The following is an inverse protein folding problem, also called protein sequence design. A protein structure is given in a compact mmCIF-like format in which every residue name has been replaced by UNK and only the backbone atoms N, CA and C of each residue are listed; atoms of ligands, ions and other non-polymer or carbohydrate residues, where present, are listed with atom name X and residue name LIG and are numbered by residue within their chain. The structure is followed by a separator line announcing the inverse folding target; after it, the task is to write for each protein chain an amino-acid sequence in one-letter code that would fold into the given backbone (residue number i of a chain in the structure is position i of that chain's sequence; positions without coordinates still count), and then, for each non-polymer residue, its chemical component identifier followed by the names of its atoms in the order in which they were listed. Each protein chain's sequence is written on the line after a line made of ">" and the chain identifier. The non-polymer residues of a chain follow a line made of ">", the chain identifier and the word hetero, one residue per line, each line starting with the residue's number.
data_IF_636599533304
#
_entry.id   IF_636599533304
#
_cell.length_a   1.000
_cell.length_b   1.000
_cell.length_c   1.000
_cell.angle_alpha   90.00
_cell.angle_beta   90.00
_cell.angle_gamma   90.00
#
_symmetry.space_group_name_H-M   'P 1'
#
loop_
_entity.id
_entity.type
_entity.pdbx_description
1 polymer ?
#
# COMPACT_ATOMS: atom_id res chain seq x y z
N UNK A 1 8.30 47.21 -40.83
CA UNK A 1 8.35 47.46 -41.63
C UNK A 1 7.60 49.02 -42.16
N UNK A 2 7.88 49.62 -43.70
CA UNK A 2 7.22 50.64 -44.02
C UNK A 2 7.65 52.11 -42.70
N UNK A 3 8.32 52.79 -43.32
CA UNK A 3 8.17 53.79 -44.82
C UNK A 3 7.64 55.05 -43.86
N UNK A 4 8.37 55.78 -44.00
CA UNK A 4 8.30 57.05 -44.59
C UNK A 4 9.11 58.18 -44.20
N UNK A 5 10.31 58.25 -44.80
CA UNK A 5 11.35 59.46 -45.00
C UNK A 5 10.91 60.56 -45.65
N UNK A 6 10.22 61.34 -45.16
CA UNK A 6 9.87 62.44 -45.81
C UNK A 6 10.80 63.08 -46.05
N UNK A 7 11.18 63.70 -47.61
CA UNK A 7 11.95 64.06 -48.32
C UNK A 7 12.20 65.59 -47.61
N UNK A 8 13.61 65.88 -46.84
CA UNK A 8 14.15 66.87 -46.44
C UNK A 8 14.55 67.81 -48.16
N UNK A 9 13.24 68.56 -48.74
CA UNK A 9 14.35 69.80 -49.66
C UNK A 9 15.28 70.37 -49.35
N UNK A 10 16.35 69.88 -50.10
CA UNK A 10 17.89 70.97 -49.92
C UNK A 10 17.62 72.04 -49.90
N UNK A 11 18.27 72.90 -49.16
CA UNK A 11 18.05 74.40 -50.12
C UNK A 11 19.04 74.20 -51.03
N UNK A 12 18.75 74.88 -52.18
CA UNK A 12 20.20 75.28 -53.23
C UNK A 12 20.35 76.46 -53.00
N UNK A 13 21.65 76.33 -52.61
CA UNK A 13 22.74 77.86 -52.68
C UNK A 13 23.90 77.18 -53.23
N UNK A 14 24.66 78.17 -54.23
CA UNK A 14 23.89 79.61 -54.83
C UNK A 14 23.82 79.70 -56.32
N UNK A 15 23.13 80.29 -56.89
CA UNK A 15 23.19 80.46 -58.14
C UNK A 15 24.65 81.88 -58.52
N UNK A 16 25.00 81.79 -59.44
CA UNK A 16 26.62 82.48 -59.67
C UNK A 16 26.43 83.82 -59.31
N UNK A 17 26.95 84.30 -58.41
CA UNK A 17 26.76 85.65 -57.46
C UNK A 17 28.00 86.31 -59.14
N UNK A 18 27.40 86.83 -60.07
CA UNK A 18 27.71 87.79 -61.38
C UNK A 18 28.61 88.78 -60.99
N UNK A 19 30.06 88.66 -60.92
CA UNK A 19 31.41 89.57 -60.64
C UNK A 19 30.99 90.77 -61.31
N UNK A 20 29.74 91.35 -61.00
CA UNK A 20 29.60 92.79 -61.46
C UNK A 20 30.14 94.26 -60.59
N UNK A 21 31.09 93.22 -59.17
CA UNK A 21 31.84 94.19 -57.99
C UNK A 21 33.11 95.13 -58.79
N UNK A 22 33.52 94.30 -59.61
CA UNK A 22 34.98 95.29 -60.77
C UNK A 22 33.89 96.36 -61.17
N UNK A 23 33.04 96.45 -62.11
CA UNK A 23 32.34 97.32 -63.26
C UNK A 23 32.18 98.74 -62.26
N UNK A 24 31.51 98.34 -61.14
CA UNK A 24 30.78 99.13 -60.08
C UNK A 24 32.14 99.82 -59.44
N UNK A 25 33.40 99.35 -58.52
CA UNK A 25 34.15 100.53 -58.22
C UNK A 25 35.24 100.82 -59.45
N UNK A 26 34.92 100.65 -60.79
CA UNK A 26 35.27 101.43 -61.44
C UNK A 26 34.50 102.62 -62.18
N UNK A 27 33.27 102.60 -61.80
CA UNK A 27 32.43 103.78 -61.97
C UNK A 27 33.12 104.69 -60.86
N UNK A 28 32.79 104.37 -59.74
CA UNK A 28 32.72 105.54 -58.09
C UNK A 28 33.80 106.04 -58.74
N UNK A 29 35.14 105.31 -59.02
CA UNK A 29 36.53 105.73 -59.21
C UNK A 29 37.12 106.93 -60.33
N UNK A 30 35.90 106.35 -61.36
CA UNK A 30 35.87 107.61 -61.91
C UNK A 30 35.11 108.76 -62.13
N UNK A 31 34.24 108.70 -61.36
CA UNK A 31 33.34 109.59 -60.51
C UNK A 31 34.03 110.59 -59.54
N UNK A 32 35.11 110.25 -58.90
CA UNK A 32 35.80 110.61 -58.15
C UNK A 32 36.94 111.97 -58.83
N UNK A 33 37.14 110.73 -59.64
CA UNK A 33 38.34 111.62 -60.42
C UNK A 33 37.56 112.52 -61.54
N UNK A 34 36.19 112.56 -62.00
CA UNK A 34 36.04 113.45 -62.83
C UNK A 34 35.14 114.69 -62.04
N UNK A 35 35.04 114.48 -60.50
CA UNK A 35 34.75 115.55 -60.12
C UNK A 35 36.46 116.54 -59.51
N UNK A 36 37.27 115.49 -59.20
CA UNK A 36 38.80 116.11 -59.03
C UNK A 36 38.76 117.05 -59.96
N UNK A 37 39.03 116.49 -61.64
CA UNK A 37 39.26 117.00 -62.37
C UNK A 37 38.42 118.45 -62.79
N UNK A 38 37.25 118.18 -62.43
CA UNK A 38 36.52 119.35 -63.14
C UNK A 38 36.64 120.65 -61.84
N UNK A 39 36.90 120.12 -60.63
CA UNK A 39 36.92 121.19 -59.58
C UNK A 39 38.30 121.69 -59.80
N UNK A 40 39.39 121.13 -60.62
CA UNK A 40 40.46 121.38 -60.52
C UNK A 40 40.76 122.29 -62.06
N UNK A 41 39.86 121.97 -63.48
CA UNK A 41 40.07 122.58 -64.41
C UNK A 41 38.81 123.71 -64.20
N UNK A 42 38.37 123.86 -63.33
CA UNK A 42 37.28 125.35 -62.72
C UNK A 42 38.25 126.39 -62.26
N UNK A 43 38.81 125.76 -61.11
CA UNK A 43 40.35 126.33 -60.78
C UNK A 43 41.05 126.94 -61.80
N UNK A 44 41.47 126.44 -62.21
CA UNK A 44 42.47 126.48 -63.45
C UNK A 44 42.03 127.68 -64.42
N UNK A 45 40.79 127.47 -65.35
CA UNK A 45 40.19 128.44 -65.67
C UNK A 45 40.18 130.35 -65.02
N UNK A 46 39.75 130.12 -63.77
CA UNK A 46 39.80 130.97 -63.04
C UNK A 46 41.36 131.61 -62.82
N UNK A 47 42.17 130.95 -62.66
CA UNK A 47 43.52 131.60 -62.49
C UNK A 47 43.97 131.46 -63.57
N UNK A 48 43.90 130.93 -64.82
CA UNK A 48 44.34 131.37 -66.24
C UNK A 48 43.19 132.79 -66.96
N UNK A 49 41.96 132.89 -66.59
CA UNK A 49 41.67 134.24 -66.66
C UNK A 49 42.23 135.19 -66.04
N UNK A 50 42.71 134.88 -64.55
CA UNK A 50 43.04 136.01 -64.26
C UNK A 50 45.02 136.43 -64.36
N UNK A 51 45.49 135.17 -64.28
CA UNK A 51 46.74 135.50 -65.01
C UNK A 51 46.67 136.06 -66.38
N UNK A 52 46.54 135.62 -67.55
CA UNK A 52 46.04 136.14 -68.99
C UNK A 52 45.57 138.00 -68.66
N UNK A 53 44.63 138.40 -67.68
CA UNK A 53 44.73 139.41 -67.17
C UNK A 53 45.62 140.30 -67.27
N UNK A 54 46.38 139.85 -66.16
CA UNK A 54 47.77 140.48 -65.31
C UNK A 54 48.79 140.84 -66.45
N UNK A 55 49.01 139.61 -67.56
CA UNK A 55 49.99 139.16 -68.21
C UNK A 55 49.28 140.61 -69.30
N UNK A 56 48.29 140.59 -69.95
CA UNK A 56 47.93 141.61 -70.16
C UNK A 56 48.27 143.23 -70.32
N UNK A 57 47.95 143.71 -69.27
CA UNK A 57 47.85 144.81 -68.20
C UNK A 57 49.48 144.96 -68.02
N UNK A 58 50.07 144.46 -67.37
CA UNK A 58 51.85 144.33 -67.49
C UNK A 58 52.83 144.41 -69.00
N UNK A 59 52.05 144.14 -69.53
CA UNK A 59 52.66 144.02 -71.06
C UNK A 59 52.07 144.98 -72.16
N UNK A 60 50.92 145.81 -71.83
CA UNK A 60 50.58 146.77 -72.60
C UNK A 60 50.53 148.11 -71.55
N UNK A 61 50.68 147.86 -70.85
CA UNK A 61 51.33 149.16 -69.75
C UNK A 61 52.57 150.63 -70.31
N UNK A 62 53.36 150.25 -70.70
CA UNK A 62 54.72 151.09 -71.46
C UNK A 62 53.78 151.81 -72.62
N UNK A 63 52.84 150.94 -73.45
CA UNK A 63 51.78 151.91 -74.58
C UNK A 63 50.82 152.50 -74.40
N UNK A 64 50.21 152.91 -73.14
CA UNK A 64 49.23 153.87 -72.62
C UNK A 64 48.25 153.34 -72.41
N UNK A 65 47.00 153.80 -71.96
CA UNK A 65 45.67 153.02 -71.61
C UNK A 65 44.68 152.70 -72.45
N UNK A 66 44.60 153.12 -73.50
CA UNK A 66 43.95 152.72 -74.76
C UNK A 66 44.38 151.72 -74.85
N UNK A 67 45.79 151.06 -75.60
CA UNK A 67 46.51 150.08 -75.91
C UNK A 67 46.04 148.52 -75.09
N UNK A 68 45.88 149.23 -73.50
CA UNK A 68 45.82 148.56 -72.69
C UNK A 68 43.91 147.81 -72.89
N UNK A 69 43.20 148.77 -72.94
CA UNK A 69 41.73 148.67 -73.20
C UNK A 69 41.54 147.88 -74.28
N UNK A 70 42.26 148.11 -75.20
CA UNK A 70 42.46 147.13 -76.34
C UNK A 70 42.34 145.78 -76.21
N UNK A 71 43.83 145.55 -75.64
CA UNK A 71 44.26 144.16 -75.04
C UNK A 71 43.29 143.60 -74.43
N UNK A 72 42.93 144.34 -73.27
CA UNK A 72 41.18 143.36 -72.45
C UNK A 72 40.51 143.56 -73.44
N UNK A 73 39.93 143.79 -74.61
CA UNK A 73 39.05 143.87 -75.47
C UNK A 73 38.79 142.48 -76.10
N UNK A 74 40.53 142.06 -76.47
CA UNK A 74 40.83 140.97 -77.12
C UNK A 74 40.58 139.83 -76.03
N UNK A 75 40.99 140.14 -75.31
CA UNK A 75 40.76 139.13 -73.89
C UNK A 75 39.46 138.62 -73.88
N UNK A 76 38.79 139.78 -73.85
CA UNK A 76 36.79 139.31 -73.74
C UNK A 76 36.21 138.28 -74.26
N UNK A 77 37.20 137.94 -75.47
CA UNK A 77 36.62 136.89 -76.29
C UNK A 77 37.24 135.21 -75.51
N UNK A 78 38.48 135.57 -75.31
CA UNK A 78 39.10 134.46 -74.55
C UNK A 78 39.03 134.04 -73.13
N UNK A 79 37.96 135.38 -72.54
CA UNK A 79 37.30 135.63 -71.53
C UNK A 79 35.31 134.84 -71.43
N UNK A 80 35.51 134.96 -72.10
CA UNK A 80 33.74 134.48 -72.22
C UNK A 80 33.88 132.76 -72.57
N UNK A 81 35.23 132.37 -73.49
CA UNK A 81 35.38 130.73 -73.57
C UNK A 81 35.56 130.69 -72.21
N UNK A 82 36.41 131.12 -71.43
CA UNK A 82 36.94 130.69 -70.27
C UNK A 82 35.79 130.62 -68.74
N UNK A 83 34.81 131.13 -69.38
CA UNK A 83 33.58 131.67 -68.41
C UNK A 83 32.64 130.42 -68.89
N UNK A 84 32.57 130.15 -69.83
CA UNK A 84 31.73 128.65 -70.39
C UNK A 84 32.13 128.06 -70.11
N UNK A 85 33.40 127.60 -69.84
CA UNK A 85 34.11 126.21 -69.60
C UNK A 85 33.73 126.34 -68.30
N UNK A 86 34.55 126.77 -67.47
CA UNK A 86 34.34 127.20 -66.23
C UNK A 86 32.46 126.86 -65.78
N UNK A 87 31.56 127.54 -66.40
CA UNK A 87 30.09 127.33 -65.52
C UNK A 87 29.78 125.25 -66.06
N UNK A 88 30.16 124.71 -67.43
CA UNK A 88 30.42 123.55 -67.24
C UNK A 88 31.24 122.76 -66.38
N UNK A 89 32.18 122.99 -65.86
CA UNK A 89 33.23 122.45 -64.97
C UNK A 89 31.93 122.48 -63.62
N UNK A 90 31.52 123.28 -63.61
CA UNK A 90 30.46 123.61 -62.47
C UNK A 90 29.38 122.84 -62.27
N UNK A 91 28.75 122.52 -63.60
CA UNK A 91 27.62 121.79 -63.69
C UNK A 91 27.83 120.26 -63.50
N UNK A 92 28.73 119.74 -64.47
CA UNK A 92 29.43 118.65 -64.22
C UNK A 92 29.57 118.15 -62.64
N UNK A 93 30.37 118.82 -61.86
CA UNK A 93 30.43 118.67 -60.25
C UNK A 93 29.75 118.67 -59.48
N UNK A 94 28.38 119.85 -59.59
CA UNK A 94 27.25 119.33 -58.98
C UNK A 94 26.45 118.91 -59.78
N UNK A 95 26.50 117.99 -60.71
CA UNK A 95 25.63 116.63 -60.97
C UNK A 95 26.62 115.61 -60.58
N UNK A 96 27.90 115.38 -60.44
CA UNK A 96 28.28 114.06 -59.99
C UNK A 96 28.24 114.28 -58.31
N UNK A 97 28.17 115.27 -57.87
CA UNK A 97 28.08 115.07 -56.10
C UNK A 97 26.71 115.13 -55.90
N UNK A 98 25.93 115.55 -56.70
CA UNK A 98 24.00 115.05 -56.58
C UNK A 98 24.08 113.16 -57.02
N UNK A 99 24.47 112.88 -57.57
CA UNK A 99 24.48 111.28 -58.26
C UNK A 99 25.73 110.58 -56.66
N UNK A 100 26.38 111.50 -56.31
CA UNK A 100 27.07 110.46 -54.81
C UNK A 100 26.17 110.53 -53.87
N UNK A 101 25.71 111.85 -53.25
CA UNK A 101 24.76 111.94 -52.57
C UNK A 101 23.83 111.41 -52.46
N UNK A 102 23.04 110.79 -53.98
CA UNK A 102 21.91 109.83 -54.09
C UNK A 102 22.42 108.40 -53.65
N UNK A 103 23.55 107.58 -54.06
CA UNK A 103 23.71 106.49 -53.86
C UNK A 103 24.04 106.48 -52.33
N UNK A 104 24.99 107.65 -51.59
CA UNK A 104 25.28 107.82 -49.99
C UNK A 104 23.53 107.13 -49.25
N UNK A 105 22.29 107.88 -50.02
CA UNK A 105 21.28 107.89 -49.44
C UNK A 105 20.65 106.40 -49.75
N UNK A 106 21.01 106.01 -51.02
CA UNK A 106 20.24 104.19 -51.26
C UNK A 106 20.93 103.47 -50.26
N UNK A 107 22.64 103.20 -50.27
CA UNK A 107 23.37 102.47 -49.28
C UNK A 107 22.68 102.47 -47.86
N UNK A 108 22.64 103.86 -47.62
CA UNK A 108 21.68 103.73 -45.93
C UNK A 108 20.62 103.24 -46.01
N UNK A 109 20.03 103.52 -47.04
CA UNK A 109 18.33 102.79 -46.51
C UNK A 109 18.53 100.84 -47.00
N UNK A 110 19.51 100.37 -47.82
CA UNK A 110 19.51 98.88 -48.42
C UNK A 110 20.19 98.45 -46.82
N UNK A 111 21.44 99.30 -45.89
CA UNK A 111 21.95 98.61 -44.64
C UNK A 111 20.67 99.06 -43.88
N UNK A 112 19.85 99.77 -43.85
CA UNK A 112 19.13 99.95 -42.31
C UNK A 112 18.11 98.84 -43.09
N UNK A 113 17.49 98.68 -44.21
CA UNK A 113 16.33 97.72 -44.56
C UNK A 113 17.21 95.81 -44.29
N UNK A 114 18.64 96.00 -44.61
CA UNK A 114 18.79 94.61 -43.84
C UNK A 114 19.30 94.53 -42.39
N UNK A 115 19.89 95.39 -41.61
CA UNK A 115 19.64 95.41 -40.45
C UNK A 115 18.32 94.81 -39.88
N UNK A 116 17.21 95.51 -39.91
CA UNK A 116 15.88 95.28 -39.64
C UNK A 116 15.79 93.83 -40.15
N UNK A 117 15.70 93.13 -41.76
CA UNK A 117 15.72 91.84 -41.40
C UNK A 117 16.25 91.25 -41.13
N UNK A 118 17.62 91.40 -40.73
CA UNK A 118 18.44 90.27 -39.65
C UNK A 118 18.13 90.31 -38.38
N UNK A 119 17.55 91.64 -37.78
CA UNK A 119 17.12 91.32 -36.47
C UNK A 119 16.16 90.76 -36.37
N UNK A 120 14.36 90.51 -37.22
CA UNK A 120 13.71 89.86 -37.32
C UNK A 120 13.93 88.76 -37.35
N UNK A 121 15.13 88.44 -38.19
CA UNK A 121 15.49 86.86 -38.26
C UNK A 121 16.20 86.11 -37.15
N UNK A 122 16.74 87.02 -36.63
CA UNK A 122 17.67 86.56 -35.10
C UNK A 122 16.00 86.28 -34.18
N UNK A 123 15.99 87.42 -33.67
CA UNK A 123 14.42 87.48 -32.65
C UNK A 123 13.77 85.60 -33.68
N UNK A 124 12.76 85.85 -34.57
CA UNK A 124 12.61 84.48 -35.25
C UNK A 124 13.42 83.14 -34.50
N UNK A 125 14.63 83.37 -35.10
CA UNK A 125 15.64 82.36 -34.03
C UNK A 125 15.72 81.65 -33.28
N UNK A 126 15.62 83.16 -32.25
CA UNK A 126 15.73 82.76 -30.70
C UNK A 126 14.07 82.05 -30.07
N UNK A 127 13.34 82.84 -31.23
CA UNK A 127 11.57 82.09 -30.46
C UNK A 127 11.49 80.94 -30.54
N UNK A 128 12.03 80.67 -32.13
CA UNK A 128 11.61 78.99 -32.51
C UNK A 128 12.98 78.02 -31.74
N UNK A 129 14.05 78.00 -30.98
CA UNK A 129 15.11 77.95 -30.40
C UNK A 129 14.33 77.45 -28.72
N UNK A 130 13.73 78.97 -28.42
CA UNK A 130 13.11 78.93 -26.75
C UNK A 130 11.80 77.55 -26.87
N UNK A 131 11.16 78.15 -28.55
CA UNK A 131 10.05 76.93 -28.18
C UNK A 131 10.26 75.74 -28.31
N UNK A 132 11.20 75.12 -28.64
CA UNK A 132 12.02 73.90 -28.84
C UNK A 132 12.56 73.31 -27.63
N UNK A 133 13.08 74.40 -27.02
CA UNK A 133 13.40 74.41 -25.73
C UNK A 133 12.31 73.77 -25.16
N UNK A 134 11.54 74.34 -24.86
CA UNK A 134 10.39 74.12 -23.80
C UNK A 134 9.69 72.86 -24.21
N UNK A 135 9.27 72.53 -25.61
CA UNK A 135 8.81 71.03 -26.39
C UNK A 135 9.79 69.88 -25.39
N UNK A 136 11.06 69.82 -25.55
CA UNK A 136 11.82 69.40 -25.29
C UNK A 136 11.75 68.70 -23.53
N UNK A 137 11.68 70.15 -22.93
CA UNK A 137 11.66 70.04 -21.54
C UNK A 137 10.56 69.53 -21.10
N UNK A 138 9.29 69.57 -21.47
CA UNK A 138 7.81 68.36 -21.63
C UNK A 138 8.26 67.17 -21.51
N UNK A 139 8.71 66.88 -23.25
CA UNK A 139 9.00 65.41 -23.56
C UNK A 139 9.57 64.83 -22.31
N UNK A 140 10.70 65.26 -21.98
CA UNK A 140 11.88 64.88 -20.66
C UNK A 140 11.01 64.38 -19.61
N UNK A 141 10.55 65.70 -19.01
CA UNK A 141 9.41 65.35 -17.89
C UNK A 141 8.64 64.09 -18.26
N UNK A 142 7.83 64.03 -19.20
CA UNK A 142 6.62 62.84 -19.71
C UNK A 142 7.62 61.34 -19.91
N UNK A 143 8.86 61.64 -20.48
CA UNK A 143 9.93 60.48 -19.72
C UNK A 143 10.09 59.78 -18.79
N UNK A 144 10.44 60.87 -18.35
CA UNK A 144 10.92 60.37 -16.55
C UNK A 144 9.98 59.78 -15.64
N UNK A 145 8.27 60.21 -15.86
CA UNK A 145 7.32 59.77 -15.83
C UNK A 145 7.10 58.36 -16.12
N UNK A 146 7.22 58.76 -17.14
CA UNK A 146 6.97 56.38 -17.58
C UNK A 146 7.99 55.85 -17.25
N UNK A 147 9.22 56.52 -17.07
CA UNK A 147 10.41 55.70 -16.88
C UNK A 147 10.50 55.26 -15.09
N UNK A 148 9.59 56.16 -14.22
CA UNK A 148 9.00 56.09 -12.46
C UNK A 148 8.55 55.01 -12.70
N UNK A 149 6.92 55.23 -13.19
CA UNK A 149 6.18 53.95 -13.58
C UNK A 149 6.16 53.23 -13.91
N UNK A 150 6.84 52.90 -14.40
CA UNK A 150 7.49 51.56 -15.26
C UNK A 150 8.09 50.84 -14.38
N UNK A 151 9.43 51.64 -13.25
CA UNK A 151 10.10 50.95 -12.68
C UNK A 151 9.41 50.77 -11.09
N UNK A 152 8.31 51.46 -10.67
CA UNK A 152 7.15 51.02 -9.68
C UNK A 152 6.62 50.15 -10.03
N UNK A 153 6.18 49.38 -11.39
CA UNK A 153 5.30 48.35 -11.89
C UNK A 153 6.27 47.25 -11.68
N UNK A 154 7.39 47.43 -12.45
CA UNK A 154 8.75 46.21 -11.86
C UNK A 154 8.89 45.98 -10.49
N UNK A 155 8.92 46.68 -9.85
CA UNK A 155 9.65 46.49 -8.10
C UNK A 155 7.82 45.97 -7.84
N UNK A 156 6.90 46.05 -8.16
CA UNK A 156 5.72 45.85 -7.33
C UNK A 156 5.63 44.13 -8.34
N UNK A 157 5.87 43.85 -9.72
CA UNK A 157 6.08 42.43 -9.77
C UNK A 157 6.98 41.52 -9.10
N UNK A 158 8.47 42.63 -8.94
CA UNK A 158 8.96 41.45 -8.24
C UNK A 158 8.90 41.08 -6.90
N UNK A 159 7.95 42.04 -6.48
CA UNK A 159 7.64 41.88 -4.77
C UNK A 159 6.55 40.71 -5.00
N UNK A 160 5.93 40.90 -5.92
CA UNK A 160 5.10 40.08 -5.67
C UNK A 160 5.22 38.58 -5.94
N UNK A 161 6.22 38.27 -7.08
CA UNK A 161 6.46 37.15 -7.59
C UNK A 161 7.45 36.24 -6.57
N UNK A 162 8.31 37.74 -6.13
CA UNK A 162 9.44 36.90 -4.47
C UNK A 162 8.27 36.19 -3.25
N UNK A 163 7.21 36.72 -3.27
CA UNK A 163 6.45 36.70 -2.23
C UNK A 163 5.42 35.55 -2.74
N UNK A 164 5.27 35.07 -3.96
CA UNK A 164 4.61 34.05 -4.44
C UNK A 164 5.67 33.05 -4.58
N UNK A 165 6.92 33.04 -4.37
CA UNK A 165 7.94 32.00 -4.32
C UNK A 165 8.35 31.36 -3.22
N UNK A 166 7.97 32.42 -2.15
CA UNK A 166 8.69 32.36 -0.52
C UNK A 166 7.33 31.46 0.06
N UNK A 167 6.28 31.62 -0.59
CA UNK A 167 5.11 30.81 -0.23
C UNK A 167 5.18 29.73 -0.83
N UNK A 168 5.77 29.71 -1.89
CA UNK A 168 5.64 28.30 -2.25
C UNK A 168 6.74 26.94 -1.94
N UNK A 169 7.89 28.06 -1.44
CA UNK A 169 9.27 27.03 -0.94
C UNK A 169 8.47 26.77 0.46
N UNK A 170 7.77 27.41 1.27
CA UNK A 170 7.16 26.88 2.74
C UNK A 170 6.03 25.54 2.27
N UNK A 171 5.31 25.99 1.17
CA UNK A 171 4.42 24.78 1.17
C UNK A 171 5.29 23.62 0.95
N UNK A 172 6.52 23.47 -0.08
CA UNK A 172 7.45 22.36 -0.73
C UNK A 172 8.19 21.93 0.95
N UNK A 173 8.56 22.94 1.50
CA UNK A 173 9.26 22.31 2.56
C UNK A 173 8.50 21.88 3.77
N UNK A 174 7.24 22.05 3.97
CA UNK A 174 6.07 21.63 4.91
C UNK A 174 5.93 20.41 4.09
N UNK A 175 5.81 20.17 2.54
CA UNK A 175 5.40 18.73 1.60
C UNK A 175 6.46 18.00 2.33
N UNK A 176 7.78 18.25 2.06
CA UNK A 176 8.99 17.21 2.51
C UNK A 176 8.59 17.06 3.43
N UNK A 177 8.18 17.60 4.74
CA UNK A 177 8.57 17.36 6.44
C UNK A 177 7.09 16.36 6.21
N UNK A 178 5.81 16.48 5.59
CA UNK A 178 5.04 15.73 5.67
C UNK A 178 5.24 14.34 5.02
N UNK A 179 6.32 13.98 4.06
CA UNK A 179 6.70 12.88 3.22
C UNK A 179 7.59 12.41 4.08
N UNK A 180 8.45 12.63 4.97
CA UNK A 180 9.40 12.10 5.94
C UNK A 180 8.59 11.89 7.11
N UNK A 181 7.50 11.88 7.67
CA UNK A 181 6.71 11.68 8.99
C UNK A 181 5.87 10.46 8.13
N UNK A 182 5.38 10.49 7.01
CA UNK A 182 4.55 9.05 5.96
C UNK A 182 5.71 8.21 6.05
N UNK A 183 6.90 8.38 5.62
CA UNK A 183 7.84 7.47 5.77
C UNK A 183 8.14 6.93 6.87
N UNK A 184 8.72 7.80 7.72
CA UNK A 184 9.10 7.59 9.19
C UNK A 184 7.76 6.27 9.56
N UNK A 185 6.43 6.75 9.60
CA UNK A 185 5.42 6.19 9.80
C UNK A 185 5.16 4.99 9.34
N UNK A 186 5.48 4.76 7.63
CA UNK A 186 5.37 3.44 7.14
C UNK A 186 6.84 2.14 7.73
N UNK A 187 7.54 2.83 7.94
CA UNK A 187 8.83 1.97 8.52
C UNK A 187 8.53 1.51 9.95
N UNK A 188 8.10 2.33 10.93
CA UNK A 188 7.60 2.03 12.03
C UNK A 188 6.44 0.54 11.91
N UNK A 189 5.40 1.17 11.17
CA UNK A 189 4.13 -0.18 10.78
C UNK A 189 4.56 -1.06 10.28
N UNK A 190 6.03 -1.18 9.32
CA UNK A 190 6.32 -2.76 8.97
C UNK A 190 7.32 -3.30 9.34
N UNK A 191 7.81 -2.33 10.80
CA UNK A 191 8.65 -2.88 11.59
C UNK A 191 7.61 -3.75 12.91
N UNK A 192 6.46 -3.19 13.09
CA UNK A 192 5.72 -3.86 13.64
C UNK A 192 5.17 -5.07 13.25
N UNK A 193 4.63 -5.11 11.59
CA UNK A 193 4.64 -6.27 11.29
C UNK A 193 5.39 -7.24 11.31
N UNK A 194 6.47 -7.26 10.42
CA UNK A 194 8.09 -7.98 11.17
C UNK A 194 7.65 -8.42 12.49
N UNK A 195 7.42 -7.88 13.30
CA UNK A 195 7.45 -8.57 14.93
C UNK A 195 6.36 -9.49 14.96
N UNK A 196 5.04 -8.75 14.53
CA UNK A 196 3.85 -9.50 14.95
C UNK A 196 4.39 -10.95 13.88
N UNK A 197 4.56 -11.22 12.53
CA UNK A 197 5.15 -12.21 11.86
C UNK A 197 6.17 -12.91 12.27
N UNK A 198 6.88 -12.37 13.15
CA UNK A 198 8.16 -13.09 13.87
C UNK A 198 7.61 -14.16 15.46
N UNK A 199 6.79 -13.05 16.01
CA UNK A 199 5.47 -13.87 17.43
C UNK A 199 4.63 -14.83 16.51
N UNK A 200 4.24 -14.49 15.20
CA UNK A 200 3.41 -15.84 15.02
C UNK A 200 3.90 -16.76 14.92
N UNK A 201 4.83 -16.47 13.63
CA UNK A 201 5.93 -17.59 13.42
C UNK A 201 6.48 -18.82 14.99
N UNK A 202 6.96 -17.96 15.92
CA UNK A 202 7.05 -18.61 16.87
C UNK A 202 5.97 -19.86 17.60
N UNK A 203 5.02 -18.44 17.47
CA UNK A 203 3.73 -19.57 18.03
C UNK A 203 3.32 -20.72 17.35
N UNK A 204 3.57 -20.49 16.03
CA UNK A 204 3.28 -21.94 15.13
C UNK A 204 4.22 -23.05 15.16
N UNK A 205 5.65 -22.74 15.41
CA UNK A 205 6.87 -23.69 16.04
C UNK A 205 6.18 -24.25 17.10
N UNK A 206 5.86 -23.50 18.02
CA UNK A 206 5.91 -24.09 19.82
C UNK A 206 4.24 -24.93 19.17
N UNK A 207 3.27 -24.77 18.86
CA UNK A 207 2.16 -25.34 18.44
C UNK A 207 2.64 -27.07 17.66
N UNK A 208 3.36 -26.62 16.74
CA UNK A 208 3.78 -27.90 15.76
C UNK A 208 4.78 -28.55 16.80
N UNK A 209 5.59 -28.27 17.49
CA UNK A 209 6.32 -29.46 18.24
C UNK A 209 5.25 -29.72 19.33
N UNK A 210 4.37 -29.14 19.90
CA UNK A 210 3.42 -29.34 20.94
C UNK A 210 1.82 -30.66 20.36
N UNK A 211 1.92 -30.50 18.83
CA UNK A 211 1.11 -31.62 18.26
C UNK A 211 1.77 -32.83 17.84
N UNK A 212 3.35 -32.62 17.71
CA UNK A 212 4.11 -33.65 17.41
C UNK A 212 4.25 -34.72 18.69
N UNK A 213 4.56 -33.70 19.90
CA UNK A 213 4.81 -34.80 21.20
C UNK A 213 3.38 -34.64 21.48
N UNK A 214 2.34 -35.05 21.00
CA UNK A 214 0.85 -35.33 21.48
C UNK A 214 0.48 -36.58 20.65
N UNK A 215 1.06 -36.47 19.57
CA UNK A 215 1.07 -37.48 18.37
C UNK A 215 1.87 -38.70 18.99
N UNK A 216 2.84 -38.46 18.99
CA UNK A 216 3.73 -39.50 20.04
C UNK A 216 3.49 -39.98 21.20
N UNK A 217 3.11 -39.05 22.04
CA UNK A 217 2.37 -39.62 23.29
C UNK A 217 1.35 -40.19 22.77
N UNK A 218 0.47 -40.14 22.25
CA UNK A 218 -1.11 -40.94 21.85
C UNK A 218 -0.03 -42.27 20.94
N UNK A 219 0.76 -42.05 20.41
CA UNK A 219 1.49 -43.13 20.08
C UNK A 219 1.49 -44.52 20.60
N UNK A 220 2.43 -43.68 21.77
CA UNK A 220 2.94 -44.74 22.38
C UNK A 220 1.96 -45.48 23.60
N UNK A 221 0.74 -44.58 24.48
CA UNK A 221 -0.34 -44.75 25.15
C UNK A 221 -1.32 -45.61 24.21
N UNK A 222 -1.46 -45.72 22.97
CA UNK A 222 -1.92 -46.46 22.42
C UNK A 222 -1.08 -47.68 21.91
N UNK A 223 -0.23 -48.19 21.64
CA UNK A 223 0.92 -49.39 21.43
C UNK A 223 0.77 -49.91 23.31
N UNK A 224 0.69 -49.11 24.17
CA UNK A 224 0.87 -50.01 25.42
C UNK A 224 -0.22 -50.10 25.86
N UNK A 225 -1.60 -50.05 25.66
CA UNK A 225 -2.76 -50.45 25.42
C UNK A 225 -3.15 -51.46 25.24
N UNK A 226 -2.70 -51.25 23.94
CA UNK A 226 -2.90 -53.08 22.97
C UNK A 226 -1.92 -53.96 23.43
N UNK A 227 -0.26 -53.28 24.12
CA UNK A 227 -0.19 -54.55 24.94
C UNK A 227 -0.60 -55.25 26.08
N UNK A 228 -1.21 -54.17 26.73
CA UNK A 228 -2.05 -54.63 27.97
C UNK A 228 -3.14 -55.75 27.77
N UNK A 229 -4.17 -55.24 26.57
CA UNK A 229 -4.96 -55.74 26.23
C UNK A 229 -4.93 -57.49 25.85
N UNK A 230 -3.56 -57.13 24.79
CA UNK A 230 -3.09 -58.31 24.39
C UNK A 230 -2.75 -59.57 25.81
N UNK A 231 -1.91 -59.17 26.38
CA UNK A 231 -1.52 -59.67 27.62
C UNK A 231 -3.13 -60.25 28.90
N UNK A 232 -3.58 -59.63 28.95
CA UNK A 232 -4.89 -59.54 29.23
C UNK A 232 -5.71 -60.59 28.57
N UNK A 233 -5.99 -60.63 27.42
CA UNK A 233 -7.05 -61.42 26.52
C UNK A 233 -5.84 -62.96 26.50
N UNK A 234 -4.49 -62.89 26.31
CA UNK A 234 -4.12 -64.16 26.90
C UNK A 234 -3.72 -64.78 28.36
N UNK A 235 -3.95 -63.95 29.48
CA UNK A 235 -4.71 -64.64 30.70
C UNK A 235 -5.75 -64.97 30.85
N UNK A 236 -6.50 -64.33 29.97
CA UNK A 236 -7.78 -64.72 30.04
C UNK A 236 -8.13 -66.28 29.20
N UNK A 237 -7.82 -66.35 28.31
CA UNK A 237 -7.63 -67.63 27.37
C UNK A 237 -7.14 -68.63 28.23
N UNK A 238 -6.07 -68.14 29.08
CA UNK A 238 -5.18 -69.35 30.04
C UNK A 238 -6.15 -69.65 31.02
N UNK A 239 -6.59 -69.19 31.74
CA UNK A 239 -7.80 -68.94 33.13
C UNK A 239 -8.98 -69.79 32.81
N UNK A 240 -9.56 -69.64 30.87
CA UNK A 240 -10.81 -70.44 30.88
C UNK A 240 -10.30 -71.42 30.24
N UNK A 241 -9.11 -72.18 29.70
CA UNK A 241 -8.38 -73.26 29.81
C UNK A 241 -8.20 -74.21 31.07
N UNK A 242 -7.78 -73.68 31.99
CA UNK A 242 -7.76 -73.97 33.52
C UNK A 242 -8.77 -74.47 34.12
N UNK A 243 -9.77 -73.45 33.97
CA UNK A 243 -11.27 -73.70 34.54
C UNK A 243 -12.11 -74.42 33.37
N UNK A 244 -11.86 -75.04 33.00
CA UNK A 244 -12.53 -76.04 31.41
C UNK A 244 -11.66 -77.66 32.00
N UNK A 245 -10.84 -77.18 32.03
CA UNK A 245 -9.88 -78.65 32.67
C UNK A 245 -10.25 -79.46 34.07
N UNK A 246 -10.30 -78.22 34.91
CA UNK A 246 -11.06 -78.35 36.34
C UNK A 246 -12.28 -78.73 36.20
N UNK A 247 -13.15 -78.51 35.37
CA UNK A 247 -14.20 -78.52 35.57
C UNK A 247 -14.79 -79.80 35.10
N UNK A 248 -13.74 -80.41 33.94
CA UNK A 248 -13.71 -81.95 33.84
C UNK A 248 -13.42 -82.95 35.20
N UNK A 249 -12.06 -82.27 35.16
CA UNK A 249 -11.73 -83.56 36.49
C UNK A 249 -12.42 -83.31 37.61
N UNK A 250 -13.65 -82.32 37.95
CA UNK A 250 -14.52 -82.27 38.62
C UNK A 250 -15.32 -83.58 38.49
N UNK A 251 -16.20 -83.31 37.65
CA UNK A 251 -17.26 -83.70 36.62
C UNK A 251 -16.63 -85.81 36.96
N UNK A 252 -15.30 -85.86 36.38
CA UNK A 252 -14.56 -86.88 36.40
C UNK A 252 -14.80 -87.84 37.96
N UNK A 253 -14.61 -87.23 39.13
CA UNK A 253 -14.57 -87.42 40.31
C UNK A 253 -15.56 -87.75 40.80
N UNK A 254 -16.74 -86.53 40.18
CA UNK A 254 -18.25 -86.93 40.58
C UNK A 254 -18.59 -88.32 40.05
N UNK A 255 -18.54 -88.19 38.85
CA UNK A 255 -19.03 -89.50 38.05
C UNK A 255 -18.41 -90.81 38.41
N UNK A 256 -16.68 -90.87 39.39
CA UNK A 256 -16.49 -91.52 39.72
C UNK A 256 -16.94 -92.15 41.00
N UNK A 257 -17.58 -91.34 41.99
CA UNK A 257 -17.77 -90.98 43.22
C UNK A 257 -19.51 -91.84 43.00
N UNK A 258 -20.29 -91.78 41.92
CA UNK A 258 -21.20 -92.30 42.03
C UNK A 258 -21.42 -93.51 41.37
N UNK A 259 -20.18 -93.75 40.73
CA UNK A 259 -20.32 -95.25 40.49
C UNK A 259 -19.84 -96.31 40.95
N UNK A 260 -18.89 -95.76 42.63
CA UNK A 260 -18.43 -96.56 43.67
C UNK A 260 -19.95 -96.49 44.55
N UNK A 261 -20.43 -95.92 44.72
CA UNK A 261 -21.68 -95.87 45.25
C UNK A 261 -22.79 -96.03 45.27
N UNK A 262 -22.85 -96.34 43.81
CA UNK A 262 -23.87 -97.55 42.64
C UNK A 262 -23.32 -99.01 43.08
N UNK A 263 -22.18 -99.30 42.80
CA UNK A 263 -21.61 -100.85 43.28
C UNK A 263 -21.75 -101.16 44.46
N UNK A 264 -20.95 -99.80 45.58
CA UNK A 264 -21.94 -100.27 47.11
C UNK A 264 -23.08 -100.33 47.42
N UNK A 265 -23.88 -100.00 46.80
CA UNK A 265 -25.53 -100.29 46.92
C UNK A 265 -25.96 -101.43 46.19
N UNK A 266 -25.36 -101.98 45.09
CA UNK A 266 -25.74 -103.06 44.13
C UNK A 266 -24.80 -104.23 44.93
N UNK A 267 -24.01 -104.09 45.48
CA UNK A 267 -23.30 -105.30 46.54
C UNK A 267 -23.98 -105.42 48.17
N UNK A 268 -24.42 -104.32 48.34
CA UNK A 268 -25.81 -104.26 49.44
C UNK A 268 -26.54 -104.80 49.22
N UNK A 269 -27.78 -105.07 48.11
CA UNK A 269 -28.37 -105.72 47.63
C UNK A 269 -28.21 -106.30 47.32
N UNK A 270 -27.01 -107.35 46.66
CA UNK A 270 -27.31 -108.51 46.44
C UNK A 270 -26.70 -109.34 47.86
N UNK A 271 -26.17 -108.48 49.10
CA UNK A 271 -25.62 -109.28 50.35
C UNK A 271 -27.08 -109.36 50.73
N UNK A 272 -28.24 -108.10 50.66
CA UNK A 272 -29.05 -108.42 51.66
C UNK A 272 -30.29 -110.09 50.72
N UNK A 273 -30.20 -109.78 49.35
CA UNK A 273 -31.09 -110.96 48.75
C UNK A 273 -30.18 -112.23 49.09
N UNK A 274 -28.90 -112.41 49.31
CA UNK A 274 -28.72 -113.74 49.84
C UNK A 274 -29.06 -113.87 50.87
N UNK A 275 -29.07 -112.93 51.49
CA UNK A 275 -29.40 -113.34 53.08
C UNK A 275 -30.96 -113.93 53.55
N UNK A 276 -31.78 -112.82 52.30
CA UNK A 276 -33.14 -113.22 52.17
C UNK A 276 -32.87 -114.70 51.95
N UNK A 277 -32.65 -115.43 50.86
CA UNK A 277 -32.76 -116.28 50.26
C UNK A 277 -32.19 -118.05 51.06
N UNK A 278 -31.27 -117.35 52.15
CA UNK A 278 -30.90 -118.50 53.52
C UNK A 278 -31.98 -118.13 54.28
N UNK A 279 -32.59 -117.21 54.45
CA UNK A 279 -34.04 -117.18 55.71
C UNK A 279 -35.02 -118.04 54.71
N UNK A 280 -35.14 -117.63 53.55
CA UNK A 280 -36.51 -118.40 52.73
C UNK A 280 -35.76 -119.93 53.15
N UNK A 281 -34.66 -120.67 52.63
CA UNK A 281 -34.23 -121.83 52.82
C UNK A 281 -34.27 -122.04 54.05
N UNK A 282 -33.63 -121.88 55.04
CA UNK A 282 -33.99 -121.64 56.38
C UNK A 282 -35.54 -122.18 57.21
N UNK A 283 -36.27 -121.19 56.76
CA UNK A 283 -37.53 -121.45 56.93
C UNK A 283 -38.20 -122.41 56.47
N UNK A 284 -38.30 -122.68 54.84
CA UNK A 284 -38.74 -123.99 54.26
C UNK A 284 -37.49 -125.43 54.92
N UNK A 285 -36.92 -125.49 55.21
CA UNK A 285 -35.95 -126.79 55.96
C UNK A 285 -36.91 -126.70 57.62
N UNK A 286 -37.06 -125.58 58.33
CA UNK A 286 -37.86 -125.79 59.10
C UNK A 286 -39.37 -126.20 59.10
N UNK A 287 -40.25 -125.92 57.91
CA UNK A 287 -41.39 -126.39 57.48
C UNK A 287 -41.63 -127.55 57.35
N UNK A 288 -40.23 -128.65 56.60
CA UNK A 288 -40.18 -129.48 55.86
C UNK A 288 -40.87 -130.65 57.42
N UNK A 289 -39.58 -130.28 58.08
CA UNK A 289 -39.54 -130.76 59.53
C UNK A 289 -40.89 -130.79 60.30
N UNK A 290 -41.31 -129.58 60.26
CA UNK A 290 -43.13 -129.66 61.03
C UNK A 290 -43.58 -129.69 60.41
N UNK A 291 -43.25 -130.53 59.16
CA UNK A 291 -44.40 -131.27 58.19
C UNK A 291 -44.16 -132.84 58.30
N UNK A 292 -42.78 -132.93 58.47
CA UNK A 292 -42.42 -134.32 58.67
C UNK A 292 -42.83 -135.00 60.68
N UNK A 293 -42.46 -133.57 61.68
CA UNK A 293 -43.41 -134.16 62.85
C UNK A 293 -45.11 -134.08 63.22
N UNK A 294 -45.77 -133.63 62.28
CA UNK A 294 -47.13 -133.46 62.25
C UNK A 294 -47.56 -135.01 61.06
N UNK A 295 -46.97 -135.59 60.00
CA UNK A 295 -46.90 -136.67 59.69
C UNK A 295 -46.44 -137.69 60.85
N UNK A 296 -45.97 -137.92 61.48
CA UNK A 296 -44.76 -138.73 62.25
C UNK A 296 -46.06 -138.77 63.54
N UNK A 297 -46.26 -137.59 64.12
CA UNK A 297 -47.51 -137.62 64.66
C UNK A 297 -48.83 -137.93 64.65
N UNK A 298 -49.40 -137.93 63.45
CA UNK A 298 -50.63 -138.43 62.32
C UNK A 298 -50.34 -139.99 62.37
N UNK A 299 -49.37 -140.43 61.96
CA UNK A 299 -48.84 -141.84 62.13
C UNK A 299 -49.22 -142.60 63.47
N UNK A 300 -48.80 -142.06 64.39
CA UNK A 300 -48.81 -142.24 65.90
C UNK A 300 -50.36 -142.50 66.35
N UNK A 301 -50.90 -141.11 65.88
CA UNK A 301 -52.24 -140.77 66.38
C UNK A 301 -53.49 -141.83 65.24
N UNK A 302 -53.12 -142.29 63.85
CA UNK A 302 -53.93 -143.70 63.34
C UNK A 302 -53.64 -145.06 64.14
N UNK A 303 -52.24 -145.05 64.29
CA UNK A 303 -51.87 -146.49 64.97
C UNK A 303 -52.32 -146.20 66.46
N UNK A 304 -52.96 -145.45 67.56
CA UNK A 304 -53.90 -145.15 68.43
C UNK A 304 -55.02 -145.60 68.27
N UNK A 305 -55.33 -144.77 66.83
CA UNK A 305 -56.72 -144.92 66.85
C UNK A 305 -57.09 -146.50 66.44
N UNK A 306 -55.80 -146.85 65.72
CA UNK A 306 -56.61 -148.81 65.31
C UNK A 306 -56.30 -149.32 66.21
N UNK A 307 -55.70 -149.42 67.07
CA UNK A 307 -54.93 -149.76 68.55
C UNK A 307 -56.64 -149.58 69.07
N UNK A 308 -57.31 -148.60 69.67
CA UNK A 308 -58.20 -148.37 70.68
C UNK A 308 -59.57 -149.49 69.54
N UNK A 309 -59.56 -149.34 68.12
CA UNK A 309 -60.11 -150.20 67.50
C UNK A 309 -60.20 -151.73 67.56
N UNK A 310 -59.01 -152.00 67.74
CA UNK A 310 -58.88 -153.44 67.79
C UNK A 310 -59.40 -153.80 69.68
N UNK A 311 -58.90 -153.21 70.26
CA UNK A 311 -59.58 -153.16 71.89
C UNK A 311 -60.73 -153.24 72.04
N UNK A 312 -61.47 -152.83 71.10
CA UNK A 312 -63.16 -152.20 71.47
C UNK A 312 -63.66 -153.39 70.89
N UNK A 313 -63.22 -154.12 69.68
CA UNK A 313 -63.59 -155.39 68.76
C UNK A 313 -63.13 -155.99 69.62
N UNK A 314 -62.09 -156.51 70.05
CA UNK A 314 -61.81 -157.91 70.87
C UNK A 314 -62.74 -157.96 72.68
N UNK A 315 -63.17 -156.21 72.91
CA UNK A 315 -64.06 -156.46 73.99
C UNK A 315 -65.28 -157.15 73.78
N UNK A 316 -65.78 -156.57 72.63
CA UNK A 316 -66.99 -157.32 72.42
C UNK A 316 -66.90 -158.48 71.49
N UNK A 317 -65.96 -158.99 71.38
CA UNK A 317 -65.21 -160.32 71.18
C UNK A 317 -65.67 -161.29 72.69
N UNK A 318 -65.22 -160.85 73.39
CA UNK A 318 -64.85 -161.21 75.09
C UNK A 318 -66.37 -161.23 75.73
N UNK A 319 -66.78 -160.31 75.73
CA UNK A 319 -68.35 -160.43 76.01
C UNK A 319 -69.36 -161.50 75.71
N UNK A 320 -69.22 -161.62 74.13
CA UNK A 320 -69.56 -162.79 73.52
C UNK A 320 -69.37 -164.18 73.69
N UNK A 321 -68.34 -164.53 74.51
CA UNK A 321 -67.70 -165.91 74.42
C UNK A 321 -68.29 -166.65 75.79
N UNK A 322 -68.28 -165.98 76.47
CA UNK A 322 -68.54 -166.65 78.05
C UNK A 322 -67.50 -166.81 79.04
N UNK A 323 -66.90 -166.52 80.02
CA UNK A 323 -66.54 -166.43 81.28
C UNK A 323 -65.15 -167.70 80.93
N UNK A 324 -64.54 -168.29 80.28
CA UNK A 324 -63.37 -169.71 80.48
C UNK A 324 -62.48 -169.13 79.30
N UNK A 325 -63.44 -168.85 77.87
CA UNK A 325 -62.32 -168.58 76.65
C UNK A 325 -62.32 -167.35 76.29
N UNK A 326 -63.26 -166.60 77.03
CA UNK A 326 -63.03 -165.19 77.05
C UNK A 326 -61.55 -164.19 77.81
N UNK A 327 -61.00 -164.95 78.75
CA UNK A 327 -59.70 -164.71 79.63
C UNK A 327 -58.21 -164.94 78.43
N UNK A 328 -58.79 -166.49 77.89
CA UNK A 328 -57.56 -167.15 77.00
C UNK A 328 -57.61 -165.93 76.03
N UNK A 329 -58.77 -165.33 75.50
CA UNK A 329 -58.00 -164.45 74.09
C UNK A 329 -57.32 -163.47 74.66
N UNK A 330 -57.90 -162.69 76.19
CA UNK A 330 -57.63 -161.42 76.55
C UNK A 330 -55.47 -161.84 76.89
N UNK A 331 -55.56 -162.77 77.32
CA UNK A 331 -54.43 -163.35 78.00
C UNK A 331 -53.57 -163.54 76.37
N UNK A 332 -53.97 -163.96 75.33
CA UNK A 332 -52.91 -164.18 74.72
C UNK A 332 -52.72 -162.83 73.32
N UNK A 333 -53.73 -161.62 73.64
CA UNK A 333 -53.43 -160.45 73.08
C UNK A 333 -52.60 -159.34 73.92
N UNK A 334 -52.61 -159.78 75.26
CA UNK A 334 -51.41 -159.10 76.58
C UNK A 334 -50.15 -159.85 75.80
N UNK A 335 -50.19 -160.65 76.04
CA UNK A 335 -48.97 -161.07 75.61
C UNK A 335 -47.85 -161.04 73.73
N UNK A 336 -49.10 -160.47 73.16
CA UNK A 336 -48.56 -159.46 71.83
C UNK A 336 -48.33 -158.40 71.92
N UNK A 337 -49.26 -157.52 72.81
CA UNK A 337 -49.08 -155.89 72.82
C UNK A 337 -48.11 -155.78 73.28
N UNK A 338 -47.14 -156.54 74.17
CA UNK A 338 -45.45 -156.51 75.13
C UNK A 338 -44.44 -155.79 74.01
N UNK A 339 -44.66 -155.68 72.68
CA UNK A 339 -43.53 -155.47 71.51
C UNK A 339 -43.41 -154.75 70.96
N UNK A 340 -44.59 -153.49 71.07
CA UNK A 340 -44.58 -151.99 70.57
C UNK A 340 -44.57 -150.86 71.22
N UNK A 341 -43.20 -150.86 72.09
CA UNK A 341 -43.21 -149.35 72.33
C UNK A 341 -41.51 -148.83 72.18
N UNK A 342 -41.28 -148.03 70.79
CA UNK A 342 -39.77 -147.83 70.94
C UNK A 342 -40.25 -146.36 71.57
N UNK A 343 -39.37 -146.30 72.76
CA UNK A 343 -38.66 -144.90 73.11
C UNK A 343 -38.49 -144.22 72.17
N UNK A 344 -38.76 -143.23 71.62
CA UNK A 344 -37.99 -141.96 70.72
C UNK A 344 -37.32 -141.16 71.95
N UNK A 345 -36.89 -141.19 72.89
CA UNK A 345 -36.15 -140.16 73.59
C UNK A 345 -34.85 -140.21 73.31
N UNK A 346 -34.16 -140.52 72.60
CA UNK A 346 -32.80 -140.24 71.94
C UNK A 346 -32.40 -140.12 70.17
N UNK A 347 -32.38 -138.85 70.30
CA UNK A 347 -30.84 -138.28 69.29
C UNK A 347 -30.93 -136.72 69.12
N UNK A 348 -30.17 -135.94 69.98
CA UNK A 348 -29.79 -134.55 70.09
C UNK A 348 -28.79 -134.79 68.27
N UNK A 349 -28.70 -133.68 68.10
CA UNK A 349 -27.59 -133.20 66.84
C UNK A 349 -27.98 -131.55 66.71
N UNK A 350 -27.10 -130.84 67.61
CA UNK A 350 -26.31 -129.97 67.21
C UNK A 350 -26.52 -128.84 66.38
N UNK A 351 -26.07 -127.55 66.84
CA UNK A 351 -25.66 -126.64 66.68
C UNK A 351 -24.46 -126.37 65.33
N UNK A 352 -24.15 -125.61 64.58
CA UNK A 352 -23.41 -124.15 64.69
C UNK A 352 -24.30 -122.67 64.82
N UNK A 353 -23.57 -122.21 65.40
CA UNK A 353 -22.00 -121.35 65.52
C UNK A 353 -22.34 -120.21 63.96
N UNK A 354 -22.69 -119.53 63.91
CA UNK A 354 -22.21 -118.02 64.03
C UNK A 354 -20.69 -118.07 62.72
N UNK A 355 -20.76 -116.90 61.77
CA UNK A 355 -19.84 -116.80 61.09
C UNK A 355 -20.63 -114.68 60.82
N UNK A 356 -19.51 -113.98 61.06
CA UNK A 356 -19.51 -112.79 61.08
C UNK A 356 -19.94 -112.12 59.75
#
# INVERSE_FOLDING_TARGET
>A
MARSVAARARPALPHKINDHGSANNDFWVVLKDAIHNSSRARVECQRALAASLVAADSAFAPHGPEAQHKARGFLSANGHVLHRMQRFAEQLEAKARAAEMAHAADVSQLRERLHIALSAAAEQSDNTISALMADHETHVARAADVQHALQQRLEAERARLTGENDSMHSELEAAKRAVAALEAKVQETAEQAAAEHAADRAELLELRESNEQLREDACQRGAHSERSRLELHGQVERLTREKRALEIEFEEQVAHLQRMREDEVRDLQAQRDRSITEHQRSVQELNRQLEASLDDRSADAAHYEAKIERLQALNVAALKAGSARGRQLLYAESMRAACLLPCSACQGTAHPASAL
#
